data_IF_645465018840
#
_entry.id   IF_645465018840
#
_cell.length_a   1.000
_cell.length_b   1.000
_cell.length_c   1.000
_cell.angle_alpha   90.00
_cell.angle_beta   90.00
_cell.angle_gamma   90.00
#
_symmetry.space_group_name_H-M   'P 1'
#
loop_
_entity.id
_entity.type
_entity.pdbx_description
1 polymer ?
#
# COMPACT_ATOMS: atom_id res chain seq x y z
N UNK A 1 -5.98 7.64 -8.32
CA UNK A 1 -4.81 7.17 -7.35
C UNK A 1 -5.23 5.10 -7.40
N UNK A 2 -4.50 5.05 -6.80
CA UNK A 2 -4.69 3.24 -7.15
C UNK A 2 -4.72 2.79 -5.57
N UNK A 3 -5.40 2.21 -5.21
CA UNK A 3 -6.27 1.68 -3.86
C UNK A 3 -5.12 0.52 -3.61
N UNK A 4 -4.32 0.56 -2.69
CA UNK A 4 -2.87 -0.46 -2.57
C UNK A 4 -3.28 -1.79 -1.50
N UNK A 5 -3.78 -1.16 -0.52
CA UNK A 5 -4.07 -1.78 0.25
C UNK A 5 -4.44 -1.25 1.66
N UNK A 6 -5.53 -1.95 2.11
CA UNK A 6 -6.36 -1.50 3.71
C UNK A 6 -6.95 0.42 3.43
N UNK A 7 -6.49 1.03 3.85
CA UNK A 7 -6.81 2.24 3.33
C UNK A 7 -5.85 3.59 2.65
N UNK A 8 -4.72 2.39 2.22
CA UNK A 8 -3.16 3.30 1.76
C UNK A 8 -3.71 3.02 0.30
N UNK A 9 -3.29 4.53 -0.60
CA UNK A 9 -3.32 4.89 -2.15
C UNK A 9 -2.04 4.97 -2.11
N UNK A 10 -1.79 5.19 -3.89
CA UNK A 10 -0.63 5.33 -4.60
C UNK A 10 -1.05 6.20 -5.43
N UNK A 11 -0.52 7.30 -5.77
CA UNK A 11 -0.45 8.53 -7.01
C UNK A 11 0.93 8.88 -7.28
N UNK A 12 1.42 9.75 -8.42
CA UNK A 12 2.32 9.73 -8.62
C UNK A 12 2.00 11.56 -9.05
N UNK A 13 3.36 12.28 -9.11
CA UNK A 13 3.29 13.71 -9.13
C UNK A 13 4.72 13.91 -9.77
N UNK A 14 5.19 14.08 -10.89
CA UNK A 14 5.93 14.16 -11.68
C UNK A 14 6.81 12.95 -11.27
N UNK A 15 7.90 13.30 -11.14
CA UNK A 15 8.60 11.38 -10.64
C UNK A 15 8.81 10.60 -9.18
N UNK A 16 8.01 10.99 -8.88
CA UNK A 16 7.69 10.88 -7.56
C UNK A 16 6.18 10.23 -6.91
N UNK A 17 6.44 8.92 -6.24
CA UNK A 17 5.31 8.52 -6.26
C UNK A 17 5.00 8.41 -4.84
N UNK A 18 3.96 8.96 -4.24
CA UNK A 18 3.34 9.29 -3.29
C UNK A 18 2.20 8.22 -2.38
N UNK A 19 2.66 7.92 -1.32
CA UNK A 19 1.56 6.66 -0.65
C UNK A 19 1.26 7.19 0.42
N UNK A 20 0.01 7.16 0.71
CA UNK A 20 -0.97 7.97 1.71
C UNK A 20 -2.49 7.59 2.16
N UNK A 21 -2.95 7.93 3.23
CA UNK A 21 -4.46 7.39 3.36
C UNK A 21 -5.48 8.30 2.34
N UNK A 22 -6.47 8.02 2.00
CA UNK A 22 -7.17 8.86 1.47
C UNK A 22 -7.94 9.67 2.28
N UNK A 23 -8.14 11.17 1.67
CA UNK A 23 -8.86 12.13 2.51
C UNK A 23 -10.27 12.17 2.61
N UNK A 24 -10.79 11.47 2.15
CA UNK A 24 -12.51 11.06 1.87
C UNK A 24 -12.54 9.75 1.28
N UNK A 25 -13.93 9.55 1.78
CA UNK A 25 -14.75 8.35 1.26
C UNK A 25 -14.49 8.36 -0.79
N UNK A 26 -14.41 9.43 -1.69
CA UNK A 26 -14.13 9.18 -2.29
C UNK A 26 -12.44 8.87 -2.93
N UNK A 27 -11.97 9.04 -2.23
CA UNK A 27 -10.28 8.81 -2.80
C UNK A 27 -9.87 9.22 -3.45
N UNK A 28 -10.50 11.03 -3.54
CA UNK A 28 -9.70 11.88 -4.91
C UNK A 28 -8.51 12.72 -4.61
N UNK A 29 -8.13 12.20 -3.45
CA UNK A 29 -6.50 12.66 -3.03
C UNK A 29 -6.43 12.72 -1.29
N UNK A 30 -5.16 11.97 -1.83
CA UNK A 30 -4.87 12.07 -0.19
C UNK A 30 -4.78 13.27 0.93
N UNK A 31 -4.84 12.21 2.59
CA UNK A 31 -5.16 13.15 3.53
C UNK A 31 -3.39 13.22 3.74
N UNK A 32 -4.03 14.76 4.04
CA UNK A 32 -2.62 15.72 4.49
C UNK A 32 -1.82 15.37 5.99
N UNK A 33 -0.23 14.75 5.63
CA UNK A 33 0.04 15.11 6.37
C UNK A 33 0.26 13.06 6.66
N UNK A 34 -0.37 12.46 6.51
CA UNK A 34 -0.28 11.23 5.87
C UNK A 34 0.63 10.67 4.54
N UNK A 35 0.90 11.78 3.62
CA UNK A 35 1.87 11.60 2.46
C UNK A 35 3.22 11.21 2.77
N UNK A 36 3.78 10.26 1.84
CA UNK A 36 4.96 9.63 2.17
C UNK A 36 5.60 9.59 0.63
N UNK A 37 6.73 10.18 0.08
CA UNK A 37 7.36 10.64 -0.86
C UNK A 37 8.18 9.27 -1.16
N UNK A 38 8.32 8.92 -2.57
CA UNK A 38 8.98 7.96 -3.28
C UNK A 38 9.92 8.10 -4.19
N UNK A 39 11.09 7.63 -4.32
CA UNK A 39 11.39 7.85 -5.97
C UNK A 39 11.85 6.36 -7.11
N UNK A 40 11.48 5.48 -6.16
CA UNK A 40 11.08 4.37 -6.75
C UNK A 40 9.19 3.82 -6.78
N UNK A 41 9.22 2.63 -7.58
CA UNK A 41 7.90 1.91 -7.18
C UNK A 41 8.37 1.19 -6.01
N UNK A 42 9.16 -0.04 -6.47
CA UNK A 42 9.87 -0.97 -5.21
C UNK A 42 10.28 -0.06 -3.64
N UNK A 43 10.33 1.16 -3.79
CA UNK A 43 10.56 1.58 -2.30
C UNK A 43 8.86 1.63 -1.40
N UNK A 44 8.55 2.66 -2.30
CA UNK A 44 6.96 2.79 -1.77
C UNK A 44 6.23 1.57 -1.35
N UNK A 45 6.47 0.25 -2.38
CA UNK A 45 5.52 -1.00 -2.15
C UNK A 45 5.97 -1.45 -1.19
N UNK A 46 7.53 -1.57 -0.61
CA UNK A 46 8.34 -1.89 0.71
C UNK A 46 7.53 -1.25 1.89
N UNK A 47 7.99 0.30 1.52
CA UNK A 47 7.10 1.03 2.81
C UNK A 47 5.80 0.50 3.32
N UNK A 48 5.10 0.81 1.93
CA UNK A 48 3.55 0.66 2.52
C UNK A 48 3.23 -0.69 3.27
N UNK A 49 3.93 -1.79 2.93
CA UNK A 49 3.52 -3.19 2.77
C UNK A 49 3.97 -2.94 4.58
N UNK A 50 5.18 -2.21 4.98
CA UNK A 50 5.63 -2.67 6.24
C UNK A 50 4.35 -1.27 7.32
N UNK A 51 4.12 -0.49 6.51
CA UNK A 51 3.26 0.57 7.60
C UNK A 51 1.80 0.01 7.59
N UNK A 52 1.10 -0.91 6.80
CA UNK A 52 0.21 -1.42 6.69
C UNK A 52 0.10 -3.10 7.43
N UNK A 53 1.37 -3.68 7.89
CA UNK A 53 1.28 -4.48 8.62
C UNK A 53 1.18 -3.99 10.12
N UNK A 54 2.36 -3.14 10.26
CA UNK A 54 2.09 -1.62 11.71
C UNK A 54 0.75 -2.01 12.20
N UNK A 55 -0.21 -1.65 11.39
CA UNK A 55 -1.42 -0.90 11.76
C UNK A 55 -2.25 -2.34 12.21
N UNK A 56 -1.95 -3.04 11.50
CA UNK A 56 -2.22 -4.58 11.65
C UNK A 56 -2.38 -5.31 12.90
N UNK A 57 -1.01 -4.84 13.56
CA UNK A 57 -0.53 -5.28 14.67
C UNK A 57 -0.78 -4.23 15.83
N UNK A 58 -1.06 -3.24 15.49
CA UNK A 58 -1.45 -2.14 16.64
C UNK A 58 -3.12 -2.56 16.81
N UNK A 59 -3.84 -2.48 16.14
CA UNK A 59 -5.33 -2.89 16.24
C UNK A 59 -5.72 -4.22 16.54
N UNK A 60 -4.42 -5.26 16.47
CA UNK A 60 -4.56 -6.37 17.32
C UNK A 60 -5.22 -7.51 15.88
N UNK A 61 -5.34 -7.45 14.77
CA UNK A 61 -5.94 -8.12 13.88
C UNK A 61 -4.29 -8.96 13.81
N UNK A 62 -3.57 -8.95 14.34
CA UNK A 62 -2.08 -10.04 14.30
C UNK A 62 -1.59 -9.90 15.67
N UNK A 63 -1.34 -11.28 15.88
CA UNK A 63 -1.23 -11.14 17.63
C UNK A 63 -0.12 -12.65 17.62
N UNK A 64 0.25 -13.17 17.06
CA UNK A 64 1.08 -13.79 16.61
C UNK A 64 2.43 -14.04 15.72
N UNK A 65 3.29 -14.88 16.06
CA UNK A 65 4.63 -14.77 15.14
C UNK A 65 4.28 -15.43 13.49
N UNK A 66 3.35 -16.00 13.67
CA UNK A 66 2.74 -17.10 12.13
C UNK A 66 1.91 -16.34 11.76
N UNK A 67 1.09 -15.50 12.09
CA UNK A 67 0.03 -14.72 11.69
C UNK A 67 0.43 -13.32 11.24
N UNK A 68 1.55 -12.74 11.86
CA UNK A 68 2.89 -11.70 11.43
C UNK A 68 3.05 -11.72 9.73
N UNK A 69 3.45 -13.63 9.66
CA UNK A 69 3.92 -14.19 8.34
C UNK A 69 3.18 -14.04 7.55
N UNK A 70 2.11 -14.48 7.82
CA UNK A 70 0.77 -14.57 6.52
C UNK A 70 0.54 -13.70 5.96
N UNK A 71 0.08 -12.25 7.20
CA UNK A 71 -0.27 -11.44 7.12
C UNK A 71 0.49 -10.61 6.16
N UNK A 72 1.49 -10.78 6.55
CA UNK A 72 2.51 -9.58 5.60
C UNK A 72 2.77 -10.32 3.99
N UNK A 73 2.40 -11.62 3.67
CA UNK A 73 2.19 -12.27 2.74
C UNK A 73 1.10 -11.82 1.97
N UNK A 74 0.08 -11.29 2.80
CA UNK A 74 -1.07 -11.14 2.31
C UNK A 74 -1.07 -9.62 1.59
N UNK A 75 -0.37 -8.74 2.54
CA UNK A 75 -0.28 -7.25 2.26
C UNK A 75 0.14 -7.20 0.88
N UNK A 76 1.30 -8.43 1.32
CA UNK A 76 2.28 -7.80 -0.41
C UNK A 76 1.89 -7.81 -0.90
N UNK A 77 1.30 -9.11 -1.66
CA UNK A 77 0.28 -10.03 -2.39
C UNK A 77 -0.79 -9.00 -3.19
N UNK A 78 -1.48 -8.48 -2.18
CA UNK A 78 -2.68 -7.43 -2.53
C UNK A 78 -1.81 -6.48 -3.27
N UNK A 79 -0.65 -5.23 -2.76
CA UNK A 79 -0.12 -4.35 -3.35
C UNK A 79 0.48 -4.69 -4.70
N UNK A 80 1.08 -5.76 -4.59
CA UNK A 80 1.58 -6.29 -6.00
C UNK A 80 0.32 -6.52 -7.28
N UNK A 81 -0.67 -6.75 -6.67
CA UNK A 81 -1.91 -7.33 -7.83
C UNK A 81 -2.10 -5.76 -8.11
N UNK A 82 -1.76 -4.75 -7.12
CA UNK A 82 -3.06 -3.39 -7.32
C UNK A 82 -1.96 -2.73 -8.48
N UNK A 83 -0.31 -2.50 -7.87
CA UNK A 83 0.25 -1.79 -9.10
C UNK A 83 0.40 -2.53 -10.21
N UNK A 84 0.36 -4.23 -10.63
CA UNK A 84 0.66 -4.55 -11.21
C UNK A 84 -0.65 -4.64 -12.55
N UNK A 85 -1.91 -4.57 -11.54
CA UNK A 85 -2.75 -4.69 -12.38
C UNK A 85 -3.07 -5.70 -13.35
N UNK A 86 -3.17 -3.54 -14.42
CA UNK A 86 -3.59 -4.28 -15.62
C UNK A 86 -2.44 -4.82 -16.52
N UNK A 87 -1.54 -4.77 -16.25
CA UNK A 87 0.06 -4.57 -16.69
C UNK A 87 0.31 -6.21 -16.83
N UNK A 88 -0.60 -6.99 -16.04
CA UNK A 88 -0.22 -8.50 -15.80
C UNK A 88 -0.35 -9.13 -17.07
N UNK A 89 -1.53 -8.95 -17.56
CA UNK A 89 -2.26 -9.73 -18.05
C UNK A 89 -1.39 -9.82 -19.54
N UNK A 90 -0.58 -8.55 -19.73
CA UNK A 90 -0.23 -8.88 -21.26
C UNK A 90 0.78 -9.73 -21.33
N UNK A 91 1.48 -10.08 -20.60
CA UNK A 91 2.32 -11.21 -20.02
C UNK A 91 1.84 -12.48 -20.58
N UNK A 92 0.68 -12.37 -21.02
CA UNK A 92 -0.28 -13.79 -20.95
C UNK A 92 0.68 -14.67 -21.67
#
# INVERSE_FOLDING_TARGET
MIKLVRDYYLTVNGSSYICGKAASSRAERLLRGSERYYTSLSHAVASTTEIALRDAIVVGEVQTLQQTVEELRRIRDEILTAVNGKGVEEDG
#
